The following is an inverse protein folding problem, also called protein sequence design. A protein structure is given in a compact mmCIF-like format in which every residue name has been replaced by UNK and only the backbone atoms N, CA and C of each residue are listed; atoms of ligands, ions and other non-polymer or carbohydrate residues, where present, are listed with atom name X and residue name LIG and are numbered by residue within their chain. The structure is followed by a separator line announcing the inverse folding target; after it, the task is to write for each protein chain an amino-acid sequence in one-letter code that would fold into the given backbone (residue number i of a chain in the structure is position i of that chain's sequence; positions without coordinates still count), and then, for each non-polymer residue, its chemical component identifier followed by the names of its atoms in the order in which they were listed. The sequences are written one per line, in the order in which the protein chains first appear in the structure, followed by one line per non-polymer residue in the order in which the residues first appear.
data_IF_491967361706
#
_entry.id   IF_491967361706
#
_cell.length_a   1.000
_cell.length_b   1.000
_cell.length_c   1.000
_cell.angle_alpha   90.00
_cell.angle_beta   90.00
_cell.angle_gamma   90.00
#
_symmetry.space_group_name_H-M   'P 1'
#
loop_
_entity.id
_entity.type
_entity.pdbx_description
1 polymer ?
#
# COMPACT_ATOMS: atom_id res chain seq x y z
N UNK A 1 -21.95 1.91 -12.42
CA UNK A 1 -20.64 1.32 -12.59
C UNK A 1 -20.21 0.74 -12.04
N UNK A 2 -19.36 0.18 -12.78
CA UNK A 2 -18.64 -1.19 -12.31
C UNK A 2 -17.91 -1.21 -11.60
N UNK A 3 -18.45 -1.67 -10.07
CA UNK A 3 -17.36 -1.75 -8.72
C UNK A 3 -16.17 -2.04 -8.58
N UNK A 4 -16.25 -3.23 -9.86
CA UNK A 4 -14.69 -4.16 -9.89
C UNK A 4 -13.95 -3.25 -10.64
N UNK A 5 -14.07 -2.23 -11.27
CA UNK A 5 -13.17 -1.32 -11.96
C UNK A 5 -12.40 -0.90 -11.55
N UNK A 6 -10.94 -1.51 -11.26
CA UNK A 6 -9.63 -0.50 -11.18
C UNK A 6 -9.35 0.39 -12.00
N UNK A 7 -9.00 1.46 -11.57
CA UNK A 7 -8.12 2.51 -12.50
C UNK A 7 -6.89 2.31 -13.00
N UNK A 8 -6.37 2.51 -14.25
CA UNK A 8 -5.23 2.18 -14.62
C UNK A 8 -4.31 3.20 -14.48
N UNK A 9 -3.97 2.84 -12.98
CA UNK A 9 -3.03 3.41 -12.11
C UNK A 9 -2.10 2.68 -11.24
N UNK A 10 -0.75 2.81 -11.24
CA UNK A 10 -0.28 2.30 -10.20
C UNK A 10 0.21 3.46 -8.97
N UNK A 11 0.30 2.47 -7.58
CA UNK A 11 0.59 3.99 -6.60
C UNK A 11 1.78 2.99 -5.95
N UNK A 12 3.04 3.69 -6.00
CA UNK A 12 3.81 3.57 -5.85
C UNK A 12 4.27 3.91 -4.06
N UNK A 13 4.94 3.49 -3.17
CA UNK A 13 5.13 4.00 -1.64
C UNK A 13 6.62 3.21 -1.46
N UNK A 14 7.04 4.00 -1.23
CA UNK A 14 8.43 4.45 -0.50
C UNK A 14 8.76 4.19 0.84
N UNK A 15 9.30 3.30 1.65
CA UNK A 15 9.57 3.59 3.29
C UNK A 15 10.77 3.05 3.37
N UNK A 16 11.24 3.83 4.79
CA UNK A 16 12.45 3.49 5.59
C UNK A 16 12.14 3.82 6.80
N UNK A 17 12.08 2.64 7.77
CA UNK A 17 11.74 3.08 9.39
C UNK A 17 10.19 3.69 9.69
N UNK A 18 9.57 3.02 8.68
CA UNK A 18 8.20 4.15 8.80
C UNK A 18 6.83 3.39 9.35
N UNK A 19 6.97 1.86 9.62
CA UNK A 19 5.83 1.14 10.14
C UNK A 19 4.16 1.94 10.88
N UNK A 20 5.33 2.58 11.78
CA UNK A 20 3.86 3.33 12.48
C UNK A 20 2.82 4.06 11.65
N UNK A 21 3.59 4.50 10.33
CA UNK A 21 2.33 5.51 9.06
C UNK A 21 1.92 4.30 7.97
N UNK A 22 3.24 3.21 7.84
CA UNK A 22 2.65 2.54 6.49
C UNK A 22 1.12 2.01 6.41
N UNK A 23 1.00 1.13 7.99
CA UNK A 23 -0.54 0.95 8.19
C UNK A 23 -1.47 1.73 7.35
N UNK A 24 -1.36 3.27 8.04
CA UNK A 24 -2.57 4.45 7.61
C UNK A 24 -2.83 4.29 5.94
N UNK A 25 -1.16 4.44 5.21
CA UNK A 25 -1.20 5.02 3.89
C UNK A 25 -1.59 3.89 3.36
N UNK A 26 -1.47 3.17 3.63
CA UNK A 26 -1.62 1.00 3.02
C UNK A 26 -3.84 1.42 3.16
N UNK A 27 -3.86 1.06 4.34
CA UNK A 27 -5.44 1.46 4.42
C UNK A 27 -6.20 2.30 4.14
N UNK A 28 -5.46 3.75 3.41
CA UNK A 28 -6.23 4.95 3.04
C UNK A 28 -6.19 4.19 1.55
N UNK A 29 -5.40 3.85 0.69
CA UNK A 29 -5.51 3.36 -0.29
C UNK A 29 -6.92 2.46 -0.59
N UNK A 30 -6.57 1.14 0.33
CA UNK A 30 -7.34 0.15 0.44
C UNK A 30 -8.90 0.66 0.29
N UNK A 31 -8.88 1.69 0.96
CA UNK A 31 -10.50 2.71 1.37
C UNK A 31 -10.94 2.97 0.25
N UNK A 32 -9.97 3.73 -1.28
CA UNK A 32 -10.24 4.48 -2.24
C UNK A 32 -11.54 3.92 -2.91
N UNK A 33 -12.25 4.67 -3.10
CA UNK A 33 -13.38 4.47 -3.89
C UNK A 33 -13.51 4.13 -5.40
N UNK A 34 -12.39 4.35 -6.10
CA UNK A 34 -11.88 3.68 -7.37
C UNK A 34 -10.18 3.30 -7.25
N UNK A 35 -10.24 2.18 -7.21
CA UNK A 35 -8.92 1.52 -6.46
C UNK A 35 -7.91 1.71 -7.93
N UNK A 36 -6.62 1.45 -7.41
CA UNK A 36 -5.28 1.44 -8.61
C UNK A 36 -5.28 0.59 -8.77
N UNK A 37 -4.92 0.06 -10.05
CA UNK A 37 -4.52 -1.35 -10.61
C UNK A 37 -3.37 -2.19 -9.89
N UNK A 38 -2.72 -1.64 -9.28
CA UNK A 38 -1.64 -2.04 -8.42
C UNK A 38 -1.12 -1.15 -7.25
N UNK A 39 -0.51 -1.95 -6.17
CA UNK A 39 0.29 -0.98 -5.32
C UNK A 39 1.84 -1.46 -5.14
N UNK A 40 2.83 -1.16 -5.42
CA UNK A 40 4.40 -1.80 -4.91
C UNK A 40 4.75 -1.16 -3.95
N UNK A 41 4.97 -1.63 -2.75
CA UNK A 41 5.67 -1.20 -1.35
C UNK A 41 7.38 -1.15 -1.87
N UNK A 42 8.30 -0.50 -1.83
CA UNK A 42 9.60 -0.69 -1.95
C UNK A 42 10.44 0.21 -0.17
N UNK A 43 10.79 -1.04 0.42
CA UNK A 43 11.23 -0.99 1.43
C UNK A 43 12.79 -0.89 1.55
N UNK A 44 13.39 0.67 1.84
CA UNK A 44 14.81 0.81 1.74
C UNK A 44 15.78 0.63 2.47
N UNK A 45 15.80 -1.08 3.11
CA UNK A 45 16.48 -1.61 4.39
C UNK A 45 15.44 -0.88 5.83
N UNK A 46 14.35 -0.91 5.96
CA UNK A 46 14.15 -0.90 7.20
C UNK A 46 14.66 -1.51 8.27
N UNK A 47 14.73 -1.02 9.54
CA UNK A 47 14.95 -1.86 11.01
C UNK A 47 13.98 -1.70 11.67
N UNK A 48 12.80 -1.06 11.51
CA UNK A 48 11.69 -1.60 12.49
C UNK A 48 10.83 -2.01 11.87
N UNK A 49 9.20 -2.27 12.14
CA UNK A 49 8.08 -2.91 12.12
C UNK A 49 7.86 -2.68 10.47
N UNK A 50 8.45 -1.83 9.84
CA UNK A 50 7.95 -1.72 8.47
C UNK A 50 7.45 -2.97 7.05
N UNK A 51 8.24 -4.29 7.37
CA UNK A 51 8.27 -5.02 6.54
C UNK A 51 6.95 -5.98 7.12
N UNK A 52 7.08 -6.05 8.36
CA UNK A 52 5.86 -6.71 9.12
C UNK A 52 4.52 -6.21 8.64
N UNK A 53 4.36 -5.09 8.96
CA UNK A 53 3.21 -4.11 8.48
C UNK A 53 2.78 -4.49 6.76
N UNK A 54 4.05 -4.11 6.13
CA UNK A 54 3.57 -4.58 4.23
C UNK A 54 2.98 -5.88 4.86
N UNK A 55 3.33 -7.04 5.09
CA UNK A 55 3.02 -7.78 4.91
C UNK A 55 1.47 -8.78 5.34
N UNK A 56 1.13 -7.26 6.13
CA UNK A 56 -0.56 -7.32 6.57
C UNK A 56 -1.56 -7.06 5.32
N UNK A 57 -0.66 -6.89 4.02
CA UNK A 57 -1.42 -6.59 2.37
C UNK A 57 -0.73 -7.32 1.26
N UNK A 58 -1.36 -8.06 1.29
CA UNK A 58 -0.30 -9.23 0.53
C UNK A 58 -0.97 -9.14 -0.86
N UNK A 59 -2.19 -8.53 -1.17
CA UNK A 59 -2.83 -8.39 -2.52
C UNK A 59 -3.90 -7.03 -2.41
N UNK A 60 -3.08 -6.05 -2.94
CA UNK A 60 -3.31 -4.70 -3.30
C UNK A 60 -3.25 -4.54 -4.99
#
# INVERSE_FOLDING_TARGET
MNPDRKADIAVIVTCHNYGRYLWQCLNSIQRQLLKPASVLIVDDASTDETEAVARQFPEM
#
